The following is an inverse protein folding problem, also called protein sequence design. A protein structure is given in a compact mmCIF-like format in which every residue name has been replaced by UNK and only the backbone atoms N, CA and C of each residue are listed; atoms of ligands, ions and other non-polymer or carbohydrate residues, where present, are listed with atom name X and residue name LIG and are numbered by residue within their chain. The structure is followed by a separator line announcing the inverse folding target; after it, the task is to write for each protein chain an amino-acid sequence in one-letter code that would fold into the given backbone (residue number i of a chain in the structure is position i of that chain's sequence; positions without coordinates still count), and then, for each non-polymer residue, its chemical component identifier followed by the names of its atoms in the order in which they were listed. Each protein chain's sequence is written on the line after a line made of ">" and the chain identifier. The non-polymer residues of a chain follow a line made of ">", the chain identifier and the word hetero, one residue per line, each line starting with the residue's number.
data_IF_418725329018
#
_entry.id   IF_418725329018
#
_cell.length_a   1.000
_cell.length_b   1.000
_cell.length_c   1.000
_cell.angle_alpha   90.00
_cell.angle_beta   90.00
_cell.angle_gamma   90.00
#
_symmetry.space_group_name_H-M   'P 1'
#
loop_
_entity.id
_entity.type
_entity.pdbx_description
1 polymer ?
#
# COMPACT_ATOMS: atom_id res chain seq x y z
N UNK A 1 3.20 -56.26 5.31
CA UNK A 1 4.46 -55.84 5.76
C UNK A 1 3.90 -54.49 4.66
N UNK A 2 4.55 -53.48 5.63
CA UNK A 2 5.14 -52.00 5.13
C UNK A 2 6.14 -51.81 4.00
N UNK A 3 6.44 -51.76 2.85
CA UNK A 3 7.73 -51.80 2.20
C UNK A 3 8.60 -50.78 2.44
N UNK A 4 9.90 -50.57 2.53
CA UNK A 4 10.57 -49.50 3.08
C UNK A 4 10.41 -48.02 2.00
N UNK A 5 10.51 -48.75 0.92
CA UNK A 5 9.73 -47.13 0.00
C UNK A 5 8.76 -46.29 0.58
N UNK A 6 7.46 -47.16 0.93
CA UNK A 6 6.32 -46.78 1.63
C UNK A 6 6.64 -45.82 3.10
N UNK A 7 7.95 -46.44 3.84
CA UNK A 7 8.26 -45.69 5.46
C UNK A 7 9.34 -44.68 4.79
N UNK A 8 9.64 -44.79 3.52
CA UNK A 8 11.23 -43.44 3.14
C UNK A 8 9.60 -42.10 2.52
N UNK A 9 8.59 -42.59 1.82
CA UNK A 9 7.78 -41.60 1.43
C UNK A 9 6.84 -40.44 2.57
N UNK A 10 6.69 -41.38 3.75
CA UNK A 10 6.24 -41.15 5.02
C UNK A 10 7.00 -40.35 5.95
N UNK A 11 8.37 -40.40 5.68
CA UNK A 11 9.39 -40.12 6.28
C UNK A 11 9.50 -38.35 5.75
N UNK A 12 9.46 -38.52 4.16
CA UNK A 12 9.62 -36.90 4.12
C UNK A 12 8.13 -36.14 3.76
N UNK A 13 7.12 -36.92 3.85
CA UNK A 13 6.02 -36.03 3.92
C UNK A 13 5.80 -35.18 5.09
N UNK A 14 6.42 -36.19 6.40
CA UNK A 14 6.44 -35.53 7.83
C UNK A 14 7.30 -34.29 7.79
N UNK A 15 8.47 -34.35 6.53
CA UNK A 15 8.86 -33.19 7.02
C UNK A 15 9.20 -32.20 6.26
N UNK A 16 8.21 -32.59 4.89
CA UNK A 16 7.54 -31.59 4.27
C UNK A 16 6.32 -30.59 5.26
N UNK A 17 5.29 -31.11 6.01
CA UNK A 17 4.53 -30.46 7.00
C UNK A 17 5.09 -30.00 7.89
N UNK A 18 6.32 -30.37 8.67
CA UNK A 18 6.64 -29.99 9.44
C UNK A 18 7.84 -28.17 8.95
N UNK A 19 8.52 -28.40 7.60
CA UNK A 19 8.84 -27.04 7.08
C UNK A 19 7.65 -26.13 6.89
N UNK A 20 6.60 -26.77 6.59
CA UNK A 20 5.33 -26.08 5.80
C UNK A 20 4.46 -25.33 7.13
N UNK A 21 4.78 -25.95 8.83
CA UNK A 21 4.40 -25.66 9.59
C UNK A 21 4.94 -24.10 10.17
N UNK A 22 6.76 -24.58 10.61
CA UNK A 22 7.62 -23.37 10.67
C UNK A 22 7.65 -22.12 9.23
N UNK A 23 7.03 -22.47 8.05
CA UNK A 23 7.09 -21.34 7.49
C UNK A 23 6.07 -20.50 8.09
N UNK A 24 4.53 -21.26 7.68
CA UNK A 24 3.44 -20.48 8.73
C UNK A 24 3.34 -19.43 10.23
N UNK A 25 4.25 -20.43 11.04
CA UNK A 25 4.53 -19.92 12.02
C UNK A 25 5.50 -18.75 11.91
N UNK A 26 6.30 -18.99 11.31
CA UNK A 26 7.26 -17.64 11.08
C UNK A 26 6.98 -16.74 10.24
N UNK A 27 5.99 -16.83 9.49
CA UNK A 27 5.26 -16.29 8.43
C UNK A 27 5.97 -14.32 8.57
N UNK A 28 5.71 -13.90 9.53
CA UNK A 28 6.01 -12.79 10.04
C UNK A 28 7.80 -12.11 9.57
N UNK A 29 8.28 -13.13 10.23
CA UNK A 29 9.80 -12.94 9.96
C UNK A 29 10.53 -12.39 7.88
N UNK A 30 9.18 -13.06 6.90
CA UNK A 30 9.62 -12.69 5.90
C UNK A 30 9.29 -11.12 5.32
N UNK A 31 8.64 -10.34 6.49
CA UNK A 31 8.03 -8.97 6.22
C UNK A 31 8.43 -8.00 7.24
N UNK A 32 8.93 -8.57 8.48
CA UNK A 32 9.75 -7.92 9.41
C UNK A 32 11.00 -6.89 8.39
N UNK A 33 10.93 -5.37 8.89
CA UNK A 33 12.08 -5.00 8.24
C UNK A 33 13.65 -5.14 9.08
N UNK A 34 13.39 -4.78 10.22
CA UNK A 34 14.61 -5.06 11.32
C UNK A 34 14.43 -6.62 12.09
N UNK A 35 15.31 -7.39 12.01
CA UNK A 35 15.36 -8.92 12.68
C UNK A 35 16.34 -9.16 13.48
N UNK A 36 16.50 -9.47 14.81
CA UNK A 36 17.22 -10.38 15.79
C UNK A 36 18.16 -10.94 15.12
N UNK A 37 19.41 -11.14 15.24
CA UNK A 37 20.36 -12.45 15.15
C UNK A 37 19.35 -13.75 15.28
N UNK A 38 18.99 -13.85 16.40
CA UNK A 38 17.75 -14.95 16.47
C UNK A 38 17.24 -15.37 15.41
N UNK A 39 16.19 -14.00 15.30
CA UNK A 39 15.10 -14.10 14.45
C UNK A 39 16.04 -14.73 12.51
N UNK A 40 16.98 -13.86 12.37
CA UNK A 40 17.98 -14.37 11.09
C UNK A 40 18.02 -15.96 11.15
N UNK A 41 18.66 -16.28 11.94
CA UNK A 41 18.86 -17.68 12.16
C UNK A 41 17.68 -18.66 12.36
N UNK A 42 16.40 -18.27 12.69
CA UNK A 42 15.45 -19.24 12.48
C UNK A 42 14.73 -19.04 10.85
N UNK A 43 15.19 -17.81 10.33
CA UNK A 43 14.36 -17.28 8.78
C UNK A 43 15.40 -18.46 8.02
N UNK A 44 16.72 -18.20 8.26
CA UNK A 44 17.99 -19.09 7.30
C UNK A 44 17.42 -20.78 7.72
N UNK A 45 16.91 -21.25 9.13
CA UNK A 45 16.74 -23.00 9.13
C UNK A 45 15.29 -23.26 8.49
N UNK A 46 14.30 -22.15 8.62
CA UNK A 46 12.81 -22.37 8.04
C UNK A 46 12.84 -22.86 6.34
N UNK A 47 13.66 -21.39 5.61
CA UNK A 47 14.22 -21.79 4.36
C UNK A 47 15.63 -22.73 3.73
N UNK A 48 15.54 -23.31 4.37
CA UNK A 48 16.71 -24.07 3.87
C UNK A 48 16.57 -25.61 3.38
N UNK A 49 17.18 -25.53 2.17
CA UNK A 49 16.71 -26.06 1.00
C UNK A 49 15.44 -25.66 -0.07
N UNK A 50 15.06 -24.42 0.41
CA UNK A 50 13.96 -24.19 -0.03
C UNK A 50 14.43 -22.40 -1.03
N UNK A 51 14.99 -22.81 -1.91
CA UNK A 51 15.45 -21.14 -2.65
C UNK A 51 14.46 -19.99 -3.35
N UNK A 52 13.60 -20.49 -3.90
CA UNK A 52 11.92 -19.25 -3.78
C UNK A 52 11.82 -18.68 -2.57
N UNK A 53 11.92 -19.13 -1.32
CA UNK A 53 11.37 -18.43 0.09
C UNK A 53 12.39 -17.68 0.31
N UNK A 54 13.94 -18.21 0.36
CA UNK A 54 14.53 -16.79 -0.12
C UNK A 54 14.76 -15.78 -0.70
N UNK A 55 14.61 -16.34 -2.26
CA UNK A 55 14.00 -14.94 -2.60
C UNK A 55 13.55 -14.02 -2.56
N UNK A 56 11.98 -14.92 -2.01
CA UNK A 56 11.40 -13.89 -1.59
C UNK A 56 11.51 -12.89 -0.62
N UNK A 57 12.28 -12.97 0.30
CA UNK A 57 12.62 -12.70 1.61
C UNK A 57 13.48 -11.40 0.81
N UNK A 58 14.63 -11.83 0.07
CA UNK A 58 15.30 -10.96 -0.84
C UNK A 58 14.74 -9.34 -1.26
N UNK A 59 13.48 -9.85 -2.42
CA UNK A 59 12.64 -8.89 -2.76
C UNK A 59 11.86 -8.18 -2.12
N UNK A 60 11.59 -8.31 -0.71
CA UNK A 60 10.68 -7.83 0.06
C UNK A 60 12.39 -6.78 0.75
N UNK A 61 13.08 -7.22 1.20
CA UNK A 61 14.45 -6.00 1.48
C UNK A 61 14.94 -4.99 0.33
N UNK A 62 14.88 -5.37 -0.95
CA UNK A 62 14.70 -4.40 -1.78
C UNK A 62 13.48 -3.65 -1.81
N UNK A 63 12.37 -4.13 -1.70
CA UNK A 63 11.16 -3.15 -1.35
C UNK A 63 12.04 -1.85 0.05
N UNK A 64 11.78 -2.71 0.64
CA UNK A 64 12.16 -1.88 2.04
C UNK A 64 13.39 -0.87 1.81
N UNK A 65 14.33 -0.67 1.16
CA UNK A 65 15.24 -0.16 0.41
C UNK A 65 14.86 0.55 -0.54
N UNK A 66 13.72 0.66 -1.36
CA UNK A 66 13.40 1.59 -2.36
C UNK A 66 12.85 2.90 -1.42
N UNK A 67 12.34 2.65 0.00
CA UNK A 67 11.64 3.42 1.03
C UNK A 67 12.67 4.10 1.50
N UNK A 68 13.99 3.95 1.57
CA UNK A 68 15.16 4.55 2.47
C UNK A 68 15.03 5.74 1.96
N UNK A 69 14.95 7.00 3.61
CA UNK A 69 14.72 8.21 3.13
C UNK A 69 16.15 8.88 2.96
N UNK A 70 17.14 8.10 2.71
CA UNK A 70 18.33 8.00 2.79
C UNK A 70 18.45 7.87 0.98
N UNK A 71 17.51 7.28 0.33
CA UNK A 71 17.69 6.84 -0.93
C UNK A 71 17.42 8.38 -1.97
N UNK A 72 18.05 8.64 -2.95
CA UNK A 72 17.78 10.08 -3.70
C UNK A 72 16.87 9.05 -4.92
N UNK A 73 15.78 9.79 -5.53
CA UNK A 73 14.52 9.70 -6.70
C UNK A 73 15.25 8.35 -7.59
N UNK A 74 16.59 8.98 -8.58
CA UNK A 74 16.81 8.44 -9.24
C UNK A 74 17.68 7.33 -8.80
N UNK A 75 18.08 6.75 -7.98
CA UNK A 75 18.92 5.96 -7.06
C UNK A 75 17.59 4.58 -6.88
N UNK A 76 16.10 5.13 -6.09
CA UNK A 76 15.59 4.33 -6.58
C UNK A 76 14.77 3.65 -7.29
N UNK A 77 14.67 4.52 -8.88
CA UNK A 77 14.09 4.11 -9.97
C UNK A 77 15.02 3.17 -10.11
N UNK A 78 16.51 3.26 -10.35
CA UNK A 78 17.58 2.11 -10.90
C UNK A 78 17.13 0.86 -9.75
N UNK A 79 17.04 1.22 -8.75
CA UNK A 79 16.95 -0.05 -7.87
C UNK A 79 15.24 -1.09 -8.34
N UNK A 80 14.54 -0.09 -8.33
CA UNK A 80 13.07 -0.84 -9.07
C UNK A 80 13.14 -1.47 -9.90
N UNK A 81 14.06 -0.97 -11.08
CA UNK A 81 14.45 -1.45 -12.33
C UNK A 81 14.94 -2.94 -12.20
N UNK A 82 15.89 -2.67 -11.58
CA UNK A 82 16.83 -3.99 -11.31
C UNK A 82 16.31 -4.94 -10.60
N UNK A 83 15.01 -4.71 -9.67
CA UNK A 83 14.37 -5.56 -8.94
C UNK A 83 12.85 -6.09 -10.08
N UNK A 84 12.58 -5.44 -10.92
CA UNK A 84 11.51 -5.84 -11.65
C UNK A 84 12.13 -6.94 -12.88
N UNK A 85 13.66 -6.72 -13.35
CA UNK A 85 14.01 -7.94 -14.01
C UNK A 85 14.39 -8.74 -13.16
N UNK A 86 14.82 -8.65 -11.91
CA UNK A 86 14.93 -9.79 -10.98
C UNK A 86 13.78 -10.37 -10.69
N UNK A 87 12.73 -10.33 -10.73
CA UNK A 87 11.10 -10.70 -10.19
C UNK A 87 10.72 -11.33 -11.49
N UNK A 88 10.93 -10.48 -12.52
CA UNK A 88 10.40 -11.15 -13.87
C UNK A 88 11.82 -12.39 -14.48
N UNK A 89 12.93 -12.74 -14.33
CA UNK A 89 12.99 -13.85 -13.97
C UNK A 89 13.20 -14.96 -13.23
N UNK A 90 12.41 -14.84 -11.85
CA UNK A 90 12.17 -16.15 -10.54
C UNK A 90 10.69 -16.38 -11.20
N UNK A 91 10.46 -17.67 -12.06
CA UNK A 91 9.39 -18.58 -12.72
C UNK A 91 8.58 -18.12 -11.13
N UNK A 92 7.01 -17.58 -11.02
CA UNK A 92 6.15 -18.03 -10.63
C UNK A 92 5.96 -17.10 -9.27
N UNK A 93 7.30 -16.34 -9.33
CA UNK A 93 7.26 -14.75 -8.77
C UNK A 93 6.82 -13.34 -9.36
N UNK A 94 6.46 -13.29 -10.80
CA UNK A 94 6.47 -12.68 -10.95
C UNK A 94 4.69 -11.95 -10.72
N UNK A 95 3.65 -13.26 -10.93
CA UNK A 95 2.38 -13.16 -10.97
C UNK A 95 1.58 -12.11 -9.38
N UNK A 96 2.60 -12.86 -8.08
CA UNK A 96 2.53 -12.24 -7.05
C UNK A 96 2.97 -10.71 -6.56
N UNK A 97 4.13 -10.22 -7.77
CA UNK A 97 4.57 -9.02 -7.64
C UNK A 97 3.92 -8.10 -8.99
N UNK A 98 2.85 -8.58 -9.49
CA UNK A 98 2.53 -7.72 -10.41
C UNK A 98 2.13 -6.20 -10.06
N UNK A 99 1.46 -5.91 -9.43
CA UNK A 99 2.05 -4.04 -8.59
C UNK A 99 3.22 -3.76 -8.41
N UNK A 100 4.01 -4.51 -8.52
CA UNK A 100 5.41 -4.05 -8.79
C UNK A 100 5.55 -3.19 -10.20
N UNK A 101 5.26 -4.05 -11.21
CA UNK A 101 4.84 -3.37 -12.70
C UNK A 101 4.05 -2.23 -12.84
N UNK A 102 3.27 -1.97 -12.04
CA UNK A 102 2.65 -0.81 -11.87
C UNK A 102 3.50 0.77 -12.05
N UNK A 103 2.63 1.51 -12.44
CA UNK A 103 3.54 2.88 -13.33
C UNK A 103 3.31 3.38 -11.76
N UNK A 104 2.68 3.04 -11.08
CA UNK A 104 1.93 3.66 -9.67
C UNK A 104 3.04 3.63 -8.75
N UNK A 105 4.13 2.72 -8.93
CA UNK A 105 5.14 2.75 -7.45
C UNK A 105 6.57 3.30 -8.14
N UNK A 106 6.51 3.93 -9.50
CA UNK A 106 7.71 4.59 -10.05
C UNK A 106 6.55 6.36 -9.77
N UNK A 107 5.80 6.61 -9.76
CA UNK A 107 5.17 7.61 -9.13
C UNK A 107 5.30 8.04 -7.37
N UNK A 108 5.17 6.89 -6.68
CA UNK A 108 5.08 6.49 -5.53
C UNK A 108 6.38 7.11 -5.41
N UNK A 109 7.70 6.52 -6.17
CA UNK A 109 8.80 7.11 -5.36
C UNK A 109 9.50 8.37 -6.07
N UNK A 110 8.79 8.73 -6.83
CA UNK A 110 9.20 10.19 -7.55
C UNK A 110 8.38 11.47 -6.71
N UNK A 111 7.50 11.01 -6.41
CA UNK A 111 6.78 11.97 -5.37
C UNK A 111 7.25 12.00 -3.78
N UNK A 112 7.89 10.91 -3.02
CA UNK A 112 8.58 10.82 -2.16
C UNK A 112 9.62 11.57 -1.65
N UNK A 113 10.05 12.03 -2.92
CA UNK A 113 10.59 13.27 -2.19
C UNK A 113 10.33 14.50 -1.71
N UNK A 114 10.00 14.94 -0.52
CA UNK A 114 9.28 15.85 -0.13
C UNK A 114 9.91 17.32 -0.59
N UNK A 115 10.52 17.30 -1.77
CA UNK A 115 11.34 18.79 -1.91
C UNK A 115 10.98 19.16 -3.25
N UNK A 116 10.21 17.72 -3.54
CA UNK A 116 9.41 18.06 -5.19
C UNK A 116 8.13 18.61 -5.04
N UNK A 117 7.72 18.28 -3.78
CA UNK A 117 6.23 19.36 -2.73
C UNK A 117 6.24 20.30 -3.33
N UNK A 118 5.71 21.28 -3.52
CA UNK A 118 6.09 22.48 -3.76
C UNK A 118 4.70 22.68 -2.65
N UNK A 119 4.70 23.97 -2.19
CA UNK A 119 3.53 24.28 -1.29
C UNK A 119 2.35 24.21 -1.87
N UNK A 120 1.28 23.33 -1.52
CA UNK A 120 0.01 23.11 -2.33
C UNK A 120 -0.56 24.11 -2.18
N UNK A 121 -1.35 24.77 -3.39
CA UNK A 121 -1.77 25.78 -3.50
C UNK A 121 -3.41 26.06 -2.66
N UNK A 122 -3.52 26.95 -2.31
CA UNK A 122 -4.60 27.57 -0.90
C UNK A 122 -5.91 27.12 -1.67
N UNK A 123 -6.08 26.62 -3.33
CA UNK A 123 -7.34 26.20 -4.00
C UNK A 123 -7.44 24.46 -3.57
N UNK A 124 -5.98 23.82 -3.77
CA UNK A 124 -6.31 22.14 -3.52
C UNK A 124 -6.50 22.37 -1.72
N UNK A 125 -5.89 22.83 -1.05
CA UNK A 125 -6.04 22.93 0.53
C UNK A 125 -7.51 23.18 0.41
N UNK A 126 -8.27 24.16 0.42
CA UNK A 126 -9.65 24.41 0.17
C UNK A 126 -10.52 23.33 -0.62
N UNK A 127 -10.44 22.72 -1.28
CA UNK A 127 -10.86 21.78 -2.25
C UNK A 127 -11.02 20.23 -0.89
N UNK A 128 -9.79 20.30 -0.60
CA UNK A 128 -9.60 19.10 -0.32
C UNK A 128 -10.21 18.69 1.39
N UNK A 129 -10.27 20.20 2.38
CA UNK A 129 -10.87 20.36 3.58
C UNK A 129 -12.65 20.37 3.20
N UNK A 130 -12.67 21.01 2.11
CA UNK A 130 -14.36 20.75 1.57
C UNK A 130 -14.60 19.07 1.46
N UNK A 131 -13.93 18.49 0.81
CA UNK A 131 -14.25 16.95 0.97
C UNK A 131 -14.49 16.45 2.30
N UNK A 132 -12.86 16.38 2.82
CA UNK A 132 -13.08 15.94 4.16
C UNK A 132 -14.34 16.56 5.37
N UNK A 133 -14.58 17.60 5.17
CA UNK A 133 -15.71 18.06 5.56
C UNK A 133 -16.85 17.45 5.62
N UNK A 134 -16.98 17.24 4.04
CA UNK A 134 -18.45 16.44 3.55
C UNK A 134 -18.52 14.86 4.15
N UNK A 135 -17.26 14.35 3.69
CA UNK A 135 -17.14 12.62 4.12
C UNK A 135 -17.16 12.59 5.53
N UNK A 136 -16.24 13.51 6.42
CA UNK A 136 -16.63 13.34 7.81
C UNK A 136 -18.04 13.16 8.36
N UNK A 137 -19.16 13.52 7.60
CA UNK A 137 -20.51 12.77 7.79
C UNK A 137 -20.94 11.86 7.37
N UNK A 138 -20.58 11.15 6.36
CA UNK A 138 -20.73 9.95 5.49
C UNK A 138 -19.80 8.38 6.60
N UNK A 139 -18.97 8.63 6.94
CA UNK A 139 -18.17 7.66 7.90
C UNK A 139 -18.88 7.53 9.22
N UNK A 140 -19.16 8.28 9.45
CA UNK A 140 -20.02 8.51 11.34
C UNK A 140 -21.02 7.35 11.27
N UNK A 141 -21.33 6.52 12.08
CA UNK A 141 -22.77 5.96 12.29
C UNK A 141 -24.00 6.78 12.54
N UNK A 142 -24.87 7.00 11.54
CA UNK A 142 -25.83 7.97 11.29
C UNK A 142 -26.82 7.26 12.27
N UNK A 143 -27.02 8.27 13.16
CA UNK A 143 -28.78 7.92 13.48
C UNK A 143 -29.69 9.14 12.58
N UNK A 144 -31.30 8.46 13.17
CA UNK A 144 -31.91 8.46 12.07
C UNK A 144 -32.54 10.49 12.16
N UNK A 145 -31.94 10.76 13.10
CA UNK A 145 -32.02 12.27 13.52
C UNK A 145 -30.91 12.79 12.75
N UNK A 146 -29.84 12.60 12.76
CA UNK A 146 -28.58 13.23 12.07
C UNK A 146 -28.71 13.25 10.24
N UNK A 147 -29.26 11.99 10.08
CA UNK A 147 -30.14 12.11 9.01
C UNK A 147 -30.72 13.13 8.64
N UNK A 148 -31.90 13.13 8.82
CA UNK A 148 -33.15 13.90 8.76
C UNK A 148 -32.78 15.46 8.66
N UNK A 149 -31.13 15.77 9.68
CA UNK A 149 -31.08 17.12 10.08
C UNK A 149 -29.97 17.28 8.78
N UNK A 150 -29.67 16.33 8.07
CA UNK A 150 -28.83 16.66 7.11
C UNK A 150 -29.78 16.88 5.43
N UNK A 151 -31.01 16.20 5.65
CA UNK A 151 -31.44 16.37 4.18
C UNK A 151 -32.55 18.08 4.24
N UNK A 152 -32.84 18.03 5.43
CA UNK A 152 -32.96 19.18 5.71
C UNK A 152 -32.03 20.48 5.46
N UNK A 153 -30.59 20.62 5.98
CA UNK A 153 -29.83 21.63 5.55
C UNK A 153 -29.48 21.20 3.92
N UNK A 154 -29.19 20.18 3.40
CA UNK A 154 -29.03 20.28 1.84
C UNK A 154 -30.32 20.58 1.13
N UNK A 155 -31.91 20.78 1.48
CA UNK A 155 -32.88 21.44 0.79
C UNK A 155 -33.23 22.66 1.09
N UNK A 156 -32.54 22.78 2.34
CA UNK A 156 -32.55 24.76 2.47
C UNK A 156 -31.22 25.45 1.71
N UNK A 157 -30.60 24.80 1.63
CA UNK A 157 -29.05 25.33 0.54
C UNK A 157 -29.67 25.74 -0.75
N UNK A 158 -30.71 24.02 -1.28
CA UNK A 158 -31.19 24.19 -2.52
C UNK A 158 -31.49 25.33 -3.37
N UNK A 159 -33.17 25.66 -1.77
CA UNK A 159 -33.83 26.76 -1.72
C UNK A 159 -32.99 28.03 -1.58
N UNK A 160 -32.09 28.17 -1.16
CA UNK A 160 -31.10 29.31 -1.37
C UNK A 160 -30.53 29.70 -2.38
N UNK A 161 -30.34 28.98 -3.15
CA UNK A 161 -29.60 28.89 -4.35
C UNK A 161 -29.63 29.97 -5.64
N UNK A 162 -30.89 30.53 -6.11
CA UNK A 162 -31.57 31.16 -6.74
C UNK A 162 -30.61 32.23 -6.03
N UNK A 163 -31.23 33.06 -5.04
CA UNK A 163 -30.95 34.40 -4.22
C UNK A 163 -29.23 34.17 -4.36
N UNK A 164 -28.59 33.14 -3.82
CA UNK A 164 -26.99 33.21 -3.91
C UNK A 164 -26.07 33.27 -5.18
N UNK A 165 -27.15 32.32 -6.32
CA UNK A 165 -27.16 33.24 -8.09
C UNK A 165 -27.05 34.39 -8.36
N UNK A 166 -28.05 34.76 -7.52
CA UNK A 166 -28.14 36.83 -8.02
C UNK A 166 -27.33 37.57 -6.94
N UNK A 167 -27.23 37.02 -6.40
CA UNK A 167 -25.77 38.25 -5.25
C UNK A 167 -24.89 37.90 -6.06
N UNK A 168 -24.19 36.44 -6.11
CA UNK A 168 -23.03 36.15 -6.57
C UNK A 168 -22.71 37.02 -8.21
N UNK A 169 -23.77 37.15 -9.11
CA UNK A 169 -23.99 38.05 -10.57
C UNK A 169 -23.40 39.49 -9.71
N UNK A 170 -24.68 40.61 -8.85
CA UNK A 170 -24.61 41.46 -8.59
C UNK A 170 -22.69 41.80 -8.08
N UNK A 171 -22.35 40.73 -7.14
CA UNK A 171 -20.87 41.60 -6.58
C UNK A 171 -19.91 41.24 -7.90
N UNK A 172 -20.28 40.29 -8.60
CA UNK A 172 -19.25 40.18 -10.13
C UNK A 172 -19.15 41.17 -10.92
N UNK A 173 -20.59 42.13 -11.23
CA UNK A 173 -20.67 43.44 -12.07
C UNK A 173 -20.21 44.71 -11.17
N UNK A 174 -20.28 44.45 -9.79
CA UNK A 174 -19.37 45.61 -8.70
C UNK A 174 -17.86 45.62 -9.08
N UNK A 175 -17.69 44.52 -8.95
CA UNK A 175 -16.22 44.00 -9.49
C UNK A 175 -15.14 44.73 -10.64
N UNK A 176 -16.26 44.57 -11.57
CA UNK A 176 -15.82 44.94 -12.82
C UNK A 176 -15.63 46.32 -13.19
N UNK A 177 -16.57 47.36 -12.46
CA UNK A 177 -16.05 48.80 -11.97
C UNK A 177 -14.98 49.41 -11.24
#
# INVERSE_FOLDING_TARGET
>A
PVTEEAKRKVRQRRHLDRKVGGLFEHRYLFVRRHRTPGEQRTLRRITRGLPRWRALRRIVEEIDRLFDRRCRTETALAKLARMRTQVGRRQGLGTIFKKRRSPDLEKALTFLDDRLLGSTSNAVERGNRRHRKMQKTVYRVRTRATISGRIALDMFREAQGPSREQTMKALHHTRRR
#
